data_IF_774888659522
#
_entry.id   IF_774888659522
#
_cell.length_a   1.000
_cell.length_b   1.000
_cell.length_c   1.000
_cell.angle_alpha   90.00
_cell.angle_beta   90.00
_cell.angle_gamma   90.00
#
_symmetry.space_group_name_H-M   'P 1'
#
loop_
_entity.id
_entity.type
_entity.pdbx_description
1 polymer ?
#
# COMPACT_ATOMS: atom_id res chain seq x y z
N UNK A 1 10.28 -2.73 -9.67
CA UNK A 1 9.17 -2.24 -8.36
C UNK A 1 8.73 -1.32 -9.40
N UNK A 2 7.59 -0.58 -9.23
CA UNK A 2 7.01 1.09 -10.10
C UNK A 2 6.23 1.83 -9.21
N UNK A 3 6.56 2.56 -9.30
CA UNK A 3 6.33 4.24 -8.19
C UNK A 3 5.42 4.77 -9.77
N UNK A 4 4.13 4.96 -9.19
CA UNK A 4 3.36 5.84 -10.18
C UNK A 4 3.48 7.42 -9.45
N UNK A 5 2.61 8.03 -9.92
CA UNK A 5 2.69 9.71 -9.56
C UNK A 5 2.56 9.79 -8.40
N UNK A 6 3.18 11.04 -7.30
CA UNK A 6 2.52 11.32 -5.98
C UNK A 6 2.83 10.33 -5.07
N UNK A 7 3.89 9.15 -5.39
CA UNK A 7 3.97 8.20 -4.09
C UNK A 7 4.88 8.80 -3.15
N UNK A 8 4.34 8.72 -2.00
CA UNK A 8 5.34 9.09 -0.72
C UNK A 8 6.44 8.17 -0.12
N UNK A 9 7.52 7.85 -0.19
CA UNK A 9 7.76 6.74 0.79
C UNK A 9 9.15 7.28 1.51
N UNK A 10 8.54 7.08 2.70
CA UNK A 10 9.21 7.09 4.23
C UNK A 10 10.40 6.43 4.12
N UNK A 11 11.47 7.39 5.37
CA UNK A 11 12.76 6.75 5.70
C UNK A 11 13.03 5.17 5.92
N UNK A 12 13.69 4.76 5.11
CA UNK A 12 14.08 2.64 5.57
C UNK A 12 12.88 2.17 5.17
N UNK A 13 11.91 2.58 4.27
CA UNK A 13 11.09 1.22 3.79
C UNK A 13 12.05 0.54 2.92
N UNK A 14 11.25 -0.64 3.03
CA UNK A 14 11.97 -1.96 2.03
C UNK A 14 11.19 -2.62 1.47
N UNK A 15 11.37 -2.67 0.15
CA UNK A 15 10.49 -3.16 -1.23
C UNK A 15 11.56 -4.59 -1.19
N UNK A 16 11.19 -5.76 -0.95
CA UNK A 16 11.97 -7.35 -1.74
C UNK A 16 11.55 -7.16 -3.00
N UNK A 17 12.14 -7.85 -3.99
CA UNK A 17 11.94 -8.61 -4.92
C UNK A 17 12.14 -10.35 -5.60
N UNK A 18 12.50 -11.16 -4.24
CA UNK A 18 12.45 -12.82 -4.06
C UNK A 18 11.40 -12.96 -2.85
N UNK A 19 10.38 -13.50 -3.46
CA UNK A 19 9.67 -14.20 -1.87
C UNK A 19 10.61 -15.15 -1.28
N UNK A 20 11.16 -16.02 -2.04
CA UNK A 20 12.23 -17.19 -0.89
C UNK A 20 13.58 -16.91 -1.87
N UNK A 21 14.33 -15.97 -1.37
CA UNK A 21 15.76 -15.86 -1.48
C UNK A 21 16.47 -17.05 -1.00
N UNK A 22 17.33 -17.64 -1.42
CA UNK A 22 18.51 -18.75 -1.55
C UNK A 22 19.90 -18.29 -1.56
N UNK A 23 20.36 -18.19 -0.87
CA UNK A 23 21.97 -17.69 -0.81
C UNK A 23 22.55 -18.62 -1.97
N UNK A 24 22.22 -19.77 -1.75
CA UNK A 24 23.18 -21.25 -2.70
C UNK A 24 22.75 -21.40 -4.17
N UNK A 25 21.40 -20.42 -4.23
CA UNK A 25 20.67 -20.82 -5.62
C UNK A 25 19.72 -19.61 -5.86
N UNK A 26 20.31 -18.45 -6.37
CA UNK A 26 19.80 -17.55 -6.77
C UNK A 26 19.57 -17.43 -7.96
N UNK A 27 17.77 -17.06 -7.96
CA UNK A 27 17.28 -16.60 -8.95
C UNK A 27 17.63 -16.48 -10.80
N UNK A 28 18.44 -15.54 -10.44
CA UNK A 28 18.47 -14.24 -11.42
C UNK A 28 17.84 -12.91 -11.69
N UNK A 29 18.29 -12.18 -12.24
CA UNK A 29 17.06 -10.68 -12.26
C UNK A 29 16.14 -11.40 -13.16
N UNK A 30 15.96 -12.08 -13.90
CA UNK A 30 14.58 -13.26 -14.54
C UNK A 30 13.51 -12.78 -13.93
N UNK A 31 13.77 -13.78 -12.54
CA UNK A 31 13.13 -14.06 -11.58
C UNK A 31 12.31 -12.88 -10.74
N UNK A 32 13.10 -11.70 -10.86
CA UNK A 32 12.44 -10.78 -9.65
C UNK A 32 11.00 -10.14 -9.76
N UNK A 33 9.78 -10.79 -8.78
CA UNK A 33 9.01 -10.17 -9.12
C UNK A 33 8.72 -8.56 -9.04
N UNK A 34 7.82 -8.01 -9.35
CA UNK A 34 7.55 -6.56 -9.39
C UNK A 34 6.71 -6.48 -8.58
N UNK A 35 6.93 -4.96 -7.63
CA UNK A 35 5.69 -4.44 -6.73
C UNK A 35 5.10 -3.14 -7.45
N UNK A 36 4.29 -3.00 -7.80
CA UNK A 36 3.41 -1.77 -8.64
C UNK A 36 3.12 -0.68 -7.23
N UNK A 37 3.30 0.42 -7.05
CA UNK A 37 2.70 1.14 -6.11
C UNK A 37 1.96 2.58 -6.67
N UNK A 38 0.45 2.21 -6.46
CA UNK A 38 -0.02 3.17 -7.63
C UNK A 38 -0.09 4.79 -7.16
N UNK A 39 -1.17 5.26 -7.68
CA UNK A 39 -0.92 7.04 -7.30
C UNK A 39 -1.38 7.25 -6.19
N UNK A 40 -0.59 8.42 -5.72
CA UNK A 40 -0.82 9.06 -4.03
C UNK A 40 -0.81 7.85 -3.05
N UNK A 41 0.08 6.65 -3.18
CA UNK A 41 0.14 5.91 -2.27
C UNK A 41 1.36 6.14 -1.64
N UNK A 42 0.91 6.55 -0.09
CA UNK A 42 1.99 6.67 1.13
C UNK A 42 2.28 5.28 1.94
N UNK A 43 3.90 5.39 1.77
CA UNK A 43 4.62 4.27 2.30
C UNK A 43 5.20 5.07 3.80
N UNK A 44 4.59 4.23 5.36
CA UNK A 44 5.18 4.84 6.45
C UNK A 44 6.77 4.34 6.54
N UNK A 45 7.55 5.12 7.60
CA UNK A 45 9.07 4.38 7.69
C UNK A 45 8.69 3.53 8.23
N UNK A 46 10.32 2.88 7.76
CA UNK A 46 10.77 1.52 8.11
C UNK A 46 9.54 0.14 7.58
N UNK A 47 8.68 0.80 6.84
CA UNK A 47 7.64 -0.61 6.46
C UNK A 47 8.34 -1.38 5.37
N UNK A 48 8.16 -3.10 5.42
CA UNK A 48 8.54 -3.99 4.41
C UNK A 48 7.12 -4.15 3.54
N UNK A 49 7.65 -3.92 2.03
CA UNK A 49 6.33 -4.46 1.32
C UNK A 49 6.90 -5.41 0.45
N UNK A 50 6.45 -6.63 0.72
CA UNK A 50 6.79 -8.12 -0.21
C UNK A 50 6.43 -7.85 -1.28
N UNK A 51 7.29 -8.39 -2.70
CA UNK A 51 7.42 -8.06 -3.65
C UNK A 51 6.20 -9.24 -4.37
N UNK A 52 5.68 -9.24 -5.59
CA UNK A 52 4.44 -9.62 -6.40
C UNK A 52 3.20 -9.14 -5.75
N UNK A 53 3.15 -7.56 -5.09
CA UNK A 53 1.69 -7.26 -4.83
C UNK A 53 1.66 -6.01 -5.20
N UNK A 54 0.53 -5.58 -5.61
CA UNK A 54 0.37 -4.38 -5.69
C UNK A 54 -0.50 -3.04 -4.36
N UNK A 55 -0.26 -2.23 -4.13
CA UNK A 55 -0.39 -0.88 -3.19
C UNK A 55 -1.36 -0.21 -4.24
N UNK A 56 -2.53 -0.45 -3.48
CA UNK A 56 -3.53 0.78 -3.97
C UNK A 56 -3.32 2.11 -4.33
N UNK A 57 -4.57 3.28 -5.07
CA UNK A 57 -4.63 4.44 -4.94
C UNK A 57 -4.66 4.93 -3.59
N UNK A 58 -3.93 5.81 -3.27
CA UNK A 58 -3.78 6.99 -2.21
C UNK A 58 -4.24 5.77 -1.03
N UNK A 59 -3.76 4.53 -0.73
CA UNK A 59 -3.56 3.55 0.23
C UNK A 59 -2.54 4.32 1.29
N UNK A 60 -2.55 4.26 2.74
CA UNK A 60 -1.46 3.88 3.49
C UNK A 60 -1.22 2.92 4.38
N UNK A 61 0.38 2.99 3.93
CA UNK A 61 1.09 1.76 4.55
C UNK A 61 1.87 2.56 6.11
N UNK A 62 0.84 1.79 7.30
CA UNK A 62 1.59 2.90 8.46
C UNK A 62 2.89 2.45 8.28
N UNK A 63 3.81 3.19 9.02
CA UNK A 63 5.67 2.98 9.75
C UNK A 63 5.40 1.59 10.21
N UNK A 64 6.41 0.65 9.77
CA UNK A 64 6.48 -0.60 10.56
C UNK A 64 5.86 -1.40 9.93
N UNK A 65 4.47 -1.50 9.27
CA UNK A 65 4.24 -2.41 9.09
C UNK A 65 4.71 -3.63 7.63
N UNK A 66 4.37 -4.90 7.72
CA UNK A 66 4.77 -5.75 7.25
C UNK A 66 3.68 -6.38 5.66
N UNK A 67 3.49 -5.75 4.74
CA UNK A 67 2.35 -6.08 3.65
C UNK A 67 3.14 -7.31 2.96
N UNK A 68 2.01 -8.43 2.46
CA UNK A 68 2.37 -9.55 2.38
C UNK A 68 1.24 -10.13 1.79
N UNK A 69 0.65 -8.83 1.17
CA UNK A 69 -0.59 -9.08 0.08
C UNK A 69 -1.32 -7.84 -0.64
N UNK A 70 -1.76 -7.76 -1.73
CA UNK A 70 -2.20 -6.52 -2.21
C UNK A 70 -2.90 -5.09 -1.06
N UNK A 71 -2.84 -4.62 -1.80
CA UNK A 71 -3.82 -3.31 -0.74
C UNK A 71 -4.34 -2.58 -1.33
N UNK A 72 -6.22 -2.87 -0.92
CA UNK A 72 -6.69 -2.11 -1.76
C UNK A 72 -6.91 -0.69 -1.87
N UNK A 73 -7.41 -0.04 -2.72
CA UNK A 73 -7.28 1.33 -2.80
C UNK A 73 -8.14 2.49 -1.86
N UNK A 74 -6.79 3.65 -1.19
CA UNK A 74 -7.84 4.13 -0.38
C UNK A 74 -7.67 3.27 1.44
N UNK A 75 -6.86 2.19 1.39
CA UNK A 75 -6.34 1.18 2.73
C UNK A 75 -5.91 1.60 3.65
N UNK A 76 -5.96 1.72 4.93
CA UNK A 76 -4.88 2.17 5.77
C UNK A 76 -4.49 0.44 5.92
N UNK A 77 -3.28 0.49 5.99
CA UNK A 77 -2.35 -1.09 6.04
C UNK A 77 -1.53 -0.57 7.24
N UNK A 78 -1.68 -1.73 8.27
CA UNK A 78 -0.92 -1.38 9.73
C UNK A 78 -0.81 -2.93 10.50
N UNK A 79 0.71 -3.21 10.73
CA UNK A 79 0.70 -4.27 11.79
C UNK A 79 1.95 -5.52 10.78
N UNK A 80 2.15 -6.43 11.61
CA UNK A 80 2.85 -7.65 10.95
C UNK A 80 2.51 -8.68 11.54
N UNK A 81 1.62 -9.58 10.01
CA UNK A 81 1.42 -9.28 8.94
C UNK A 81 0.37 -8.00 9.16
N UNK A 82 0.27 -6.89 7.83
CA UNK A 82 -0.16 -5.76 7.81
C UNK A 82 -1.68 -5.86 7.29
N UNK A 83 -2.57 -5.46 7.86
CA UNK A 83 -3.79 -5.87 7.68
C UNK A 83 -4.88 -4.30 7.52
N UNK A 84 -5.77 -4.65 7.17
CA UNK A 84 -6.47 -3.16 6.65
C UNK A 84 -7.47 -2.86 8.06
N UNK A 85 -6.96 -1.92 8.44
CA UNK A 85 -7.40 -1.08 9.66
C UNK A 85 -8.28 -0.04 9.77
N UNK A 86 -8.72 0.64 8.55
CA UNK A 86 -8.92 1.60 8.27
C UNK A 86 -9.36 2.24 6.90
N UNK A 87 -9.67 3.17 6.23
CA UNK A 87 -9.78 4.16 5.18
C UNK A 87 -9.58 5.05 5.80
N UNK A 88 -8.75 5.83 4.49
CA UNK A 88 -8.07 7.32 4.41
C UNK A 88 -8.79 8.07 3.32
N UNK A 89 -9.07 9.16 3.00
CA UNK A 89 -9.27 10.12 2.23
C UNK A 89 -7.82 10.66 1.14
N UNK A 90 -8.36 10.18 -0.02
CA UNK A 90 -7.10 11.40 -0.78
C UNK A 90 -6.38 12.39 0.06
N UNK A 91 -7.03 13.15 0.78
CA UNK A 91 -6.68 14.09 1.61
C UNK A 91 -6.15 13.65 3.08
N UNK A 92 -5.54 12.53 3.39
CA UNK A 92 -4.83 11.89 4.00
C UNK A 92 -5.39 12.14 5.28
N UNK A 93 -6.59 12.62 5.47
CA UNK A 93 -7.86 12.47 6.57
C UNK A 93 -8.39 10.96 6.84
N UNK A 94 -8.56 10.06 7.96
CA UNK A 94 -8.97 9.29 8.21
C UNK A 94 -10.77 9.04 8.46
N UNK A 95 -11.34 8.20 7.44
CA UNK A 95 -13.06 8.10 7.10
C UNK A 95 -13.26 7.57 8.14
N UNK A 96 -14.44 8.22 8.38
CA UNK A 96 -15.78 8.32 9.25
C UNK A 96 -16.35 6.29 8.59
N UNK A 97 -17.41 5.85 9.87
CA UNK A 97 -17.59 4.44 9.62
C UNK A 97 -18.70 4.77 8.02
N UNK A 98 -18.88 5.76 7.94
CA UNK A 98 -20.10 6.06 6.85
C UNK A 98 -18.89 6.79 5.50
N UNK A 99 -17.97 6.28 5.91
CA UNK A 99 -16.82 6.60 4.87
C UNK A 99 -17.08 7.68 4.06
N UNK A 100 -17.34 9.08 5.10
CA UNK A 100 -17.48 10.25 4.86
C UNK A 100 -15.89 11.16 5.59
N UNK A 101 -15.16 11.88 5.01
CA UNK A 101 -14.10 12.67 4.71
C UNK A 101 -14.62 14.45 5.49
N UNK A 102 -14.24 14.38 6.64
CA UNK A 102 -14.34 16.14 7.14
C UNK A 102 -14.04 16.76 6.10
N UNK A 103 -13.29 16.62 4.50
CA UNK A 103 -13.07 17.48 4.32
C UNK A 103 -14.48 17.65 2.96
N UNK A 104 -15.77 16.87 3.11
CA UNK A 104 -16.74 16.84 2.36
C UNK A 104 -17.14 15.63 1.64
N UNK A 105 -15.81 15.00 1.12
CA UNK A 105 -15.89 13.79 0.17
C UNK A 105 -16.37 13.09 0.66
N UNK A 106 -17.08 12.10 -0.11
CA UNK A 106 -17.82 10.64 0.26
C UNK A 106 -16.78 9.28 -0.59
N UNK A 107 -16.99 8.22 -0.15
CA UNK A 107 -16.36 7.33 -0.72
C UNK A 107 -17.38 6.30 -1.25
N UNK A 108 -17.34 5.64 -2.01
CA UNK A 108 -18.15 3.99 -1.88
C UNK A 108 -17.24 2.96 -2.16
N UNK A 109 -17.88 1.24 -1.38
CA UNK A 109 -16.51 0.50 -1.33
C UNK A 109 -17.11 -0.80 -2.74
N UNK A 110 -16.01 -0.87 -3.36
CA UNK A 110 -15.85 -1.40 -4.61
C UNK A 110 -15.10 -2.97 -4.33
N UNK A 111 -14.94 -3.28 -5.19
CA UNK A 111 -14.00 -5.03 -5.20
C UNK A 111 -12.97 -4.51 -4.84
N UNK A 112 -11.65 -3.28 -5.59
CA UNK A 112 -10.78 -2.82 -5.01
C UNK A 112 -10.28 -1.78 -3.95
N UNK A 113 -11.44 -1.88 -3.15
CA UNK A 113 -11.39 -1.15 -2.16
C UNK A 113 -12.36 0.43 -1.73
N UNK A 114 -12.10 1.24 -1.55
CA UNK A 114 -12.87 2.56 -2.38
C UNK A 114 -12.50 3.29 -3.38
N UNK A 115 -13.89 4.21 -3.95
CA UNK A 115 -14.00 5.01 -4.96
C UNK A 115 -14.69 6.10 -4.30
N UNK A 116 -14.28 7.72 -4.72
CA UNK A 116 -15.03 8.69 -4.81
C UNK A 116 -16.17 8.99 -5.06
N UNK A 117 -17.39 8.82 -4.44
CA UNK A 117 -18.58 9.14 -5.36
C UNK A 117 -18.68 10.69 -5.87
N UNK A 118 -18.48 10.91 -6.82
CA UNK A 118 -18.88 12.58 -7.39
C UNK A 118 -20.32 12.98 -7.32
#
# INVERSE_FOLDING_TARGET
MILEDYVFCGPSCVFTNDLSPRAKYPKGIANHLKTIVKTGASIGANATILCNHTIGRWALIGAGAVVVSDVPDYAIMTGIPAKVTGWICECGKRLSDDLTCVCGRTYQKTKEGLKERK
#
